data_IF_608113317208
#
_entry.id   IF_608113317208
#
_cell.length_a   1.000
_cell.length_b   1.000
_cell.length_c   1.000
_cell.angle_alpha   90.00
_cell.angle_beta   90.00
_cell.angle_gamma   90.00
#
_symmetry.space_group_name_H-M   'P 1'
#
loop_
_entity.id
_entity.type
_entity.pdbx_description
1 polymer ?
#
# COMPACT_ATOMS: atom_id res chain seq x y z
N UNK A 1 -44.31 47.79 16.37
CA UNK A 1 -44.55 48.21 15.39
C UNK A 1 -43.11 47.85 14.69
N UNK A 2 -44.19 46.64 13.64
CA UNK A 2 -42.99 45.71 13.51
C UNK A 2 -42.07 45.40 12.26
N UNK A 3 -41.16 44.39 12.46
CA UNK A 3 -40.12 43.74 11.38
C UNK A 3 -40.72 43.62 10.24
N UNK A 4 -39.21 43.82 9.02
CA UNK A 4 -38.73 42.25 8.71
C UNK A 4 -37.20 42.34 8.68
N UNK A 5 -36.49 40.79 9.03
CA UNK A 5 -35.59 40.69 8.65
C UNK A 5 -35.54 39.00 8.45
N UNK A 6 -35.84 38.65 7.35
CA UNK A 6 -35.70 37.43 6.58
C UNK A 6 -34.98 36.37 7.61
N UNK A 7 -35.99 35.51 6.69
CA UNK A 7 -35.28 34.16 7.69
C UNK A 7 -34.43 33.29 6.14
N UNK A 8 -33.72 32.74 6.66
CA UNK A 8 -32.84 31.95 5.54
C UNK A 8 -33.33 30.87 5.94
N UNK A 9 -34.27 30.05 4.92
CA UNK A 9 -34.66 29.07 4.31
C UNK A 9 -34.39 27.72 4.39
N UNK A 10 -34.69 27.19 4.80
CA UNK A 10 -34.53 24.93 4.74
C UNK A 10 -34.12 24.83 3.48
N UNK A 11 -32.79 24.64 2.95
CA UNK A 11 -32.15 23.91 2.42
C UNK A 11 -32.65 22.63 2.98
N UNK A 12 -32.68 21.38 1.50
CA UNK A 12 -33.93 20.33 1.42
C UNK A 12 -33.21 19.34 1.86
N UNK A 13 -33.76 18.17 2.17
CA UNK A 13 -33.14 16.63 2.20
C UNK A 13 -32.70 16.29 0.63
N UNK A 14 -31.59 15.62 0.11
CA UNK A 14 -31.03 15.43 -0.96
C UNK A 14 -30.10 14.09 -0.48
N UNK A 15 -30.37 13.06 0.00
CA UNK A 15 -29.77 11.84 -0.22
C UNK A 15 -28.98 11.70 -1.34
N UNK A 16 -28.01 10.89 -1.71
CA UNK A 16 -27.18 10.22 -2.98
C UNK A 16 -26.71 11.22 -4.01
N UNK A 17 -24.85 10.84 -4.20
CA UNK A 17 -24.56 9.82 -4.43
C UNK A 17 -23.12 9.61 -3.80
N UNK A 18 -22.75 8.60 -3.22
CA UNK A 18 -21.46 7.73 -3.12
C UNK A 18 -20.60 8.14 -4.23
N UNK A 19 -20.16 9.07 -4.31
CA UNK A 19 -19.04 9.09 -6.12
C UNK A 19 -17.86 7.80 -5.14
N UNK A 20 -18.22 7.02 -5.06
CA UNK A 20 -17.22 6.00 -5.24
C UNK A 20 -16.47 5.85 -6.49
N UNK A 21 -15.45 6.30 -6.41
CA UNK A 21 -14.86 6.17 -7.59
C UNK A 21 -14.06 5.04 -8.14
N UNK A 22 -14.74 3.97 -8.73
CA UNK A 22 -14.70 2.44 -8.83
C UNK A 22 -13.85 3.28 -10.39
N UNK A 23 -12.45 3.50 -10.12
CA UNK A 23 -11.90 3.09 -11.46
C UNK A 23 -11.54 1.71 -11.66
N UNK A 24 -12.58 1.35 -11.95
CA UNK A 24 -12.02 -0.42 -12.34
C UNK A 24 -10.70 -0.55 -13.36
N UNK A 25 -9.70 -0.90 -12.69
CA UNK A 25 -8.50 -1.26 -12.98
C UNK A 25 -8.68 -2.34 -13.88
N UNK A 26 -8.95 -2.07 -14.95
CA UNK A 26 -8.63 -2.83 -16.40
C UNK A 26 -7.24 -2.15 -17.10
N UNK A 27 -6.32 -2.42 -16.43
CA UNK A 27 -5.40 -2.49 -17.04
C UNK A 27 -4.75 -3.88 -16.77
N UNK A 28 -4.40 -4.82 -17.87
CA UNK A 28 -3.72 -6.20 -17.73
C UNK A 28 -2.30 -6.04 -17.09
N UNK A 29 -2.35 -5.76 -15.82
CA UNK A 29 -0.49 -6.08 -15.40
C UNK A 29 -0.68 -7.39 -14.62
N UNK A 30 0.41 -7.98 -15.24
CA UNK A 30 0.85 -9.26 -14.55
C UNK A 30 1.17 -8.60 -12.92
N UNK A 31 0.09 -8.89 -12.07
CA UNK A 31 -0.13 -8.99 -10.55
C UNK A 31 1.27 -9.85 -10.00
N UNK A 32 2.58 -9.19 -9.73
CA UNK A 32 3.34 -9.79 -9.52
C UNK A 32 3.27 -9.90 -7.56
N UNK A 33 2.97 -10.52 -7.57
CA UNK A 33 3.01 -11.39 -5.88
C UNK A 33 3.90 -11.50 -5.48
N UNK A 34 4.29 -11.58 -4.27
CA UNK A 34 5.39 -11.92 -3.34
C UNK A 34 4.54 -12.85 -2.26
N UNK A 35 5.46 -13.77 -2.03
CA UNK A 35 5.42 -14.23 -0.39
C UNK A 35 6.97 -13.61 0.29
N UNK A 36 6.02 -13.34 1.37
CA UNK A 36 7.31 -12.53 2.40
C UNK A 36 7.14 -13.01 3.41
N UNK A 37 8.33 -13.64 3.99
CA UNK A 37 8.83 -14.69 4.98
C UNK A 37 9.60 -13.73 5.93
N UNK A 38 8.92 -13.77 7.41
CA UNK A 38 8.89 -13.00 8.65
C UNK A 38 9.53 -13.46 9.49
N UNK A 39 10.91 -13.68 10.45
CA UNK A 39 11.19 -14.48 11.16
C UNK A 39 9.76 -14.26 12.34
N UNK A 40 9.69 -15.49 12.78
CA UNK A 40 8.64 -15.73 13.75
C UNK A 40 7.28 -15.59 13.22
N UNK A 41 7.09 -15.11 12.33
CA UNK A 41 5.63 -15.24 11.60
C UNK A 41 5.27 -16.67 10.18
N UNK A 42 4.16 -16.64 10.17
CA UNK A 42 4.00 -17.20 9.21
C UNK A 42 4.08 -16.44 7.46
N UNK A 43 4.02 -17.55 6.31
CA UNK A 43 4.34 -16.77 4.96
C UNK A 43 3.11 -16.25 4.81
N UNK A 44 3.24 -14.85 4.56
CA UNK A 44 2.23 -13.76 3.72
C UNK A 44 2.45 -12.91 2.18
N UNK A 45 1.77 -13.69 1.06
CA UNK A 45 1.23 -13.61 0.08
C UNK A 45 0.76 -11.76 0.71
N UNK A 46 2.11 -11.03 -0.57
CA UNK A 46 1.61 -9.62 -0.91
C UNK A 46 1.82 -8.74 -1.88
N UNK A 47 1.39 -7.90 -2.21
CA UNK A 47 1.55 -7.27 -3.94
C UNK A 47 3.02 -6.97 -4.00
N UNK A 48 3.46 -6.25 -4.96
CA UNK A 48 4.83 -5.55 -5.23
C UNK A 48 4.64 -4.30 -4.43
N UNK A 49 3.56 -3.41 -4.56
CA UNK A 49 2.89 -2.20 -3.86
C UNK A 49 3.23 -2.36 -2.39
N UNK A 50 2.44 -3.55 -1.57
CA UNK A 50 2.45 -4.16 -0.40
C UNK A 50 3.97 -4.27 0.43
N UNK A 51 5.16 -4.85 -0.79
CA UNK A 51 6.31 -5.24 -0.53
C UNK A 51 7.15 -3.93 -0.38
N UNK A 52 6.83 -2.89 -1.35
CA UNK A 52 7.82 -1.69 -0.99
C UNK A 52 7.16 -1.28 0.10
N UNK A 53 5.50 -0.94 0.53
CA UNK A 53 5.42 -0.22 1.67
C UNK A 53 5.61 -0.80 3.04
N UNK A 54 6.37 -2.16 3.31
CA UNK A 54 6.72 -3.02 4.54
C UNK A 54 7.91 -2.40 4.72
N UNK A 55 8.84 -2.87 3.16
CA UNK A 55 10.16 -2.25 3.57
C UNK A 55 11.01 -1.40 3.32
N UNK A 56 9.86 -0.05 2.90
CA UNK A 56 9.95 1.06 3.04
C UNK A 56 9.98 1.54 4.51
N UNK A 57 9.32 0.60 5.27
CA UNK A 57 8.72 0.97 6.98
C UNK A 57 10.57 0.46 7.84
N UNK A 58 10.84 -0.77 7.45
CA UNK A 58 11.78 -1.17 8.11
C UNK A 58 13.16 -0.33 7.58
N UNK A 59 13.41 -0.68 6.39
CA UNK A 59 14.76 0.62 5.64
C UNK A 59 14.87 2.09 6.00
N UNK A 60 13.63 2.77 6.34
CA UNK A 60 13.48 3.97 6.71
C UNK A 60 14.32 4.12 8.23
N UNK A 61 13.80 2.84 9.16
CA UNK A 61 14.69 2.94 10.50
C UNK A 61 15.36 2.33 10.61
N UNK A 62 15.94 1.53 9.78
CA UNK A 62 17.16 1.18 9.69
C UNK A 62 18.53 2.00 9.39
N UNK A 63 18.33 2.33 8.20
CA UNK A 63 18.73 3.30 7.52
C UNK A 63 18.88 4.83 7.56
N UNK A 64 17.76 5.23 8.09
CA UNK A 64 17.42 6.82 8.28
C UNK A 64 17.58 7.31 7.19
N UNK A 65 16.71 6.86 6.24
CA UNK A 65 16.35 7.19 4.68
C UNK A 65 15.22 7.56 4.47
N UNK A 66 14.67 8.77 3.72
CA UNK A 66 13.86 9.35 3.15
C UNK A 66 13.76 9.80 1.95
N UNK A 67 12.15 10.01 1.53
CA UNK A 67 11.91 10.38 0.20
C UNK A 67 12.27 9.58 -0.83
N UNK A 68 12.76 9.97 -2.25
CA UNK A 68 13.47 9.72 -3.19
C UNK A 68 14.39 8.80 -3.11
N UNK A 69 15.65 8.81 -1.93
CA UNK A 69 16.28 7.90 -1.71
C UNK A 69 16.24 6.69 -1.00
N UNK A 70 14.92 6.92 -0.10
CA UNK A 70 14.16 5.97 0.47
C UNK A 70 13.57 4.62 -0.83
N UNK A 71 12.93 5.37 -1.53
CA UNK A 71 11.98 4.98 -2.62
C UNK A 71 13.11 3.98 -3.97
N UNK A 72 14.58 4.55 -3.93
CA UNK A 72 15.26 4.02 -4.77
C UNK A 72 16.29 2.59 -4.53
N UNK A 73 16.56 2.92 -2.77
CA UNK A 73 16.83 1.81 -2.21
C UNK A 73 15.86 0.49 -2.14
N UNK A 74 14.38 0.46 -1.73
CA UNK A 74 13.77 -0.30 -1.50
C UNK A 74 13.27 -0.92 -3.26
N UNK A 75 13.14 0.15 -4.43
CA UNK A 75 13.22 -0.46 -5.59
C UNK A 75 14.48 -1.54 -5.78
N UNK A 76 15.48 -1.49 -5.59
CA UNK A 76 17.20 -1.85 -5.75
C UNK A 76 16.98 -2.98 -5.16
N UNK A 77 16.16 -3.01 -3.82
CA UNK A 77 16.62 -4.56 -2.79
C UNK A 77 15.32 -5.18 -3.36
N UNK A 78 14.09 -4.75 -3.81
CA UNK A 78 13.04 -5.74 -4.43
C UNK A 78 13.94 -6.38 -6.03
N UNK A 79 14.06 -5.29 -6.93
CA UNK A 79 14.90 -5.91 -7.82
C UNK A 79 16.26 -6.84 -7.90
N UNK A 80 16.99 -6.61 -7.22
CA UNK A 80 18.49 -7.25 -6.85
C UNK A 80 18.59 -8.02 -5.60
N UNK A 81 17.47 -7.93 -4.46
CA UNK A 81 17.65 -8.92 -3.46
C UNK A 81 16.47 -9.93 -3.11
N UNK A 82 16.44 -10.68 -2.10
CA UNK A 82 15.71 -11.77 -1.86
C UNK A 82 15.49 -11.48 -0.49
N UNK A 83 15.99 -10.95 0.50
CA UNK A 83 16.09 -11.11 2.01
C UNK A 83 16.76 -9.75 2.28
N UNK A 84 16.36 -9.13 3.15
CA UNK A 84 16.96 -7.75 4.23
C UNK A 84 16.72 -8.44 5.95
N UNK A 85 18.43 -7.89 6.33
CA UNK A 85 18.19 -8.01 7.74
C UNK A 85 17.86 -7.12 8.37
N UNK A 86 16.66 -6.98 9.08
CA UNK A 86 15.83 -6.11 9.78
C UNK A 86 16.43 -5.67 11.38
N UNK A 87 16.90 -7.07 11.97
CA UNK A 87 17.84 -6.78 13.61
C UNK A 87 18.67 -7.64 13.75
N UNK A 88 19.12 -7.65 14.69
CA UNK A 88 20.53 -8.64 15.74
C UNK A 88 19.62 -9.85 15.22
N UNK A 89 19.94 -11.09 14.24
CA UNK A 89 18.86 -12.56 14.47
C UNK A 89 17.35 -12.17 13.71
N UNK A 90 16.79 -11.62 13.28
CA UNK A 90 15.92 -11.21 12.44
C UNK A 90 16.45 -10.55 11.05
N UNK A 91 15.31 -11.66 9.83
CA UNK A 91 15.76 -11.46 8.32
C UNK A 91 14.56 -11.26 7.80
N UNK A 92 13.89 -10.73 7.12
CA UNK A 92 12.88 -10.52 6.18
C UNK A 92 13.87 -11.37 4.69
N UNK A 93 12.70 -12.53 4.18
CA UNK A 93 12.98 -12.84 3.08
C UNK A 93 11.84 -12.78 2.48
N UNK A 94 11.86 -12.22 1.00
CA UNK A 94 10.33 -12.71 -0.31
C UNK A 94 10.98 -13.31 -1.66
N UNK A 95 10.08 -13.67 -2.21
CA UNK A 95 10.28 -14.43 -3.24
C UNK A 95 8.82 -14.36 -4.39
N UNK A 96 8.98 -13.61 -5.46
CA UNK A 96 7.78 -13.15 -6.27
C UNK A 96 7.01 -14.66 -6.90
N UNK A 97 5.87 -14.82 -7.26
CA UNK A 97 5.10 -15.92 -7.13
C UNK A 97 4.13 -15.11 -8.33
N UNK A 98 3.97 -16.34 -9.26
CA UNK A 98 3.09 -16.32 -10.37
C UNK A 98 1.72 -16.73 -9.75
N UNK A 99 0.60 -16.33 -9.66
CA UNK A 99 -0.93 -16.46 -9.27
C UNK A 99 -1.32 -17.46 -10.72
N UNK A 100 -1.03 -18.65 -11.06
CA UNK A 100 -1.35 -19.35 -12.25
C UNK A 100 -3.18 -19.41 -11.99
N UNK A 101 -4.38 -18.87 -12.82
CA UNK A 101 -5.44 -19.37 -12.89
C UNK A 101 -5.95 -20.39 -12.36
N UNK A 102 -6.46 -21.52 -11.69
CA UNK A 102 -6.67 -22.55 -11.67
C UNK A 102 -7.69 -23.03 -12.83
N UNK A 103 -7.10 -24.25 -13.75
CA UNK A 103 -8.00 -24.29 -14.54
C UNK A 103 -9.34 -25.25 -14.27
#
# INVERSE_FOLDING_TARGET
MPSPSAEPGRCANGSVQQSRSEVYLNESTEEDYYVVLRTGEDEQIVTRAELEALLAQVVASTEHLEGTALALQIKYLIDTACEYPTQPGEYWQWYSIRLEKPR
#
